data_IF_644946621875
#
_entry.id   IF_644946621875
#
_cell.length_a   1.000
_cell.length_b   1.000
_cell.length_c   1.000
_cell.angle_alpha   90.00
_cell.angle_beta   90.00
_cell.angle_gamma   90.00
#
_symmetry.space_group_name_H-M   'P 1'
#
loop_
_entity.id
_entity.type
_entity.pdbx_description
1 polymer ?
#
# COMPACT_ATOMS: atom_id res chain seq x y z
N UNK A 1 18.78 -48.31 -49.55
CA UNK A 1 17.88 -48.03 -48.85
C UNK A 1 18.60 -47.51 -47.60
N UNK A 2 18.68 -45.86 -46.87
CA UNK A 2 19.57 -45.51 -46.48
C UNK A 2 18.39 -44.45 -45.46
N UNK A 3 18.25 -44.86 -44.21
CA UNK A 3 17.37 -44.12 -43.58
C UNK A 3 18.19 -42.78 -42.93
N UNK A 4 17.57 -41.53 -43.79
CA UNK A 4 18.11 -40.68 -42.88
C UNK A 4 16.81 -40.32 -41.49
N UNK A 5 17.95 -40.18 -40.23
CA UNK A 5 17.71 -39.71 -39.06
C UNK A 5 17.34 -38.52 -39.46
N UNK A 6 15.89 -37.70 -39.06
CA UNK A 6 15.38 -36.68 -38.07
C UNK A 6 15.78 -36.77 -36.84
N UNK A 7 16.75 -35.74 -36.28
CA UNK A 7 16.66 -35.29 -34.86
C UNK A 7 17.28 -33.76 -34.40
N UNK A 8 17.21 -32.70 -34.92
CA UNK A 8 17.07 -31.76 -34.18
C UNK A 8 15.83 -30.57 -33.70
N UNK A 9 15.10 -31.54 -32.91
CA UNK A 9 13.65 -30.29 -32.62
C UNK A 9 14.87 -29.68 -31.51
N UNK A 10 15.00 -28.32 -31.54
CA UNK A 10 15.42 -27.31 -31.09
C UNK A 10 15.54 -26.65 -29.72
N UNK A 11 15.70 -27.20 -28.80
CA UNK A 11 16.11 -26.48 -27.90
C UNK A 11 15.79 -24.98 -27.96
N UNK A 12 14.53 -24.62 -27.31
CA UNK A 12 13.91 -23.36 -27.02
C UNK A 12 15.10 -22.37 -26.12
N UNK A 13 16.52 -22.62 -25.90
CA UNK A 13 17.53 -22.43 -24.92
C UNK A 13 17.45 -20.49 -25.28
N UNK A 14 17.11 -19.93 -24.05
CA UNK A 14 17.26 -18.09 -24.12
C UNK A 14 18.23 -17.51 -25.10
N UNK A 15 18.41 -16.85 -26.07
CA UNK A 15 19.57 -16.16 -26.57
C UNK A 15 20.78 -15.91 -25.22
N UNK A 16 21.56 -16.34 -25.70
CA UNK A 16 23.07 -15.72 -24.78
C UNK A 16 23.73 -14.98 -25.25
N UNK A 17 24.60 -13.59 -24.57
CA UNK A 17 25.82 -12.94 -25.32
C UNK A 17 26.63 -13.70 -26.23
N UNK A 18 26.91 -14.82 -25.89
CA UNK A 18 27.69 -15.68 -27.24
C UNK A 18 26.83 -15.95 -28.55
N UNK A 19 25.74 -15.75 -28.22
CA UNK A 19 25.25 -16.05 -29.58
C UNK A 19 25.22 -14.64 -29.95
N UNK A 20 24.69 -13.44 -29.21
CA UNK A 20 25.01 -11.66 -30.39
C UNK A 20 26.19 -11.71 -30.44
N UNK A 21 27.16 -12.12 -30.12
CA UNK A 21 28.74 -12.37 -30.20
C UNK A 21 29.21 -13.05 -31.30
N UNK A 22 28.30 -13.84 -31.78
CA UNK A 22 28.79 -14.84 -32.86
C UNK A 22 27.85 -13.97 -34.01
N UNK A 23 26.87 -13.54 -33.52
CA UNK A 23 25.95 -13.63 -34.92
C UNK A 23 26.91 -11.47 -35.25
N UNK A 24 26.78 -10.63 -33.94
CA UNK A 24 27.55 -8.97 -34.84
C UNK A 24 29.18 -9.43 -34.57
N UNK A 25 29.68 -10.88 -35.21
CA UNK A 25 30.81 -10.52 -35.42
C UNK A 25 32.01 -10.08 -34.55
N UNK A 26 32.06 -10.48 -33.11
CA UNK A 26 32.83 -9.48 -31.95
C UNK A 26 32.97 -10.47 -30.77
N UNK A 27 34.05 -9.98 -30.06
CA UNK A 27 33.76 -10.62 -28.72
C UNK A 27 33.12 -10.57 -28.18
N UNK A 28 32.64 -11.40 -27.05
CA UNK A 28 31.50 -11.52 -26.13
C UNK A 28 31.79 -10.40 -25.24
N UNK A 29 33.09 -10.06 -24.54
CA UNK A 29 33.30 -8.90 -23.73
C UNK A 29 33.24 -7.54 -24.62
N UNK A 30 32.73 -7.38 -25.40
CA UNK A 30 32.51 -6.17 -26.91
C UNK A 30 30.86 -6.21 -26.53
N UNK A 31 30.42 -7.15 -26.54
CA UNK A 31 28.61 -7.43 -26.52
C UNK A 31 28.45 -6.57 -25.04
N UNK A 32 29.31 -7.56 -23.87
CA UNK A 32 28.72 -6.72 -22.00
C UNK A 32 29.23 -5.46 -22.30
N UNK A 33 30.29 -4.84 -22.83
CA UNK A 33 30.25 -3.32 -22.81
C UNK A 33 29.05 -2.72 -23.42
N UNK A 34 28.50 -3.26 -24.40
CA UNK A 34 27.51 -2.23 -25.35
C UNK A 34 26.54 -2.30 -24.76
N UNK A 35 25.96 -3.24 -24.09
CA UNK A 35 24.34 -3.56 -23.69
C UNK A 35 24.48 -3.12 -21.99
N UNK A 36 25.93 -2.89 -21.80
CA UNK A 36 26.25 -2.30 -20.23
C UNK A 36 26.30 -0.61 -20.62
N UNK A 37 26.17 -0.17 -21.52
CA UNK A 37 26.32 1.59 -22.15
C UNK A 37 27.82 1.84 -21.30
N UNK A 38 28.93 0.99 -21.82
CA UNK A 38 30.27 1.82 -21.31
C UNK A 38 30.63 1.82 -22.14
N UNK A 39 31.67 2.95 -22.46
CA UNK A 39 32.01 3.91 -22.61
C UNK A 39 33.61 3.46 -23.70
N UNK A 40 33.70 3.66 -24.83
CA UNK A 40 35.26 3.39 -25.12
C UNK A 40 34.69 1.92 -26.16
N UNK A 41 33.39 2.11 -26.92
CA UNK A 41 32.74 1.01 -28.55
C UNK A 41 32.91 2.14 -29.25
N UNK A 42 33.11 1.50 -30.43
CA UNK A 42 33.12 2.11 -31.73
C UNK A 42 31.68 2.41 -32.06
N UNK A 43 30.83 3.68 -32.40
CA UNK A 43 29.76 3.83 -32.99
C UNK A 43 29.08 2.24 -33.51
N UNK A 44 29.98 2.47 -34.70
CA UNK A 44 29.11 1.55 -35.64
C UNK A 44 29.02 -0.27 -35.00
N UNK A 45 30.42 -0.67 -34.03
CA UNK A 45 30.33 -1.80 -33.41
C UNK A 45 29.62 -2.01 -32.74
N UNK A 46 28.76 -0.81 -31.71
CA UNK A 46 27.94 -0.72 -31.00
C UNK A 46 26.68 -0.94 -31.75
N UNK A 47 26.54 -0.50 -32.57
CA UNK A 47 25.12 -0.59 -33.90
C UNK A 47 24.69 -2.27 -34.04
N UNK A 48 26.18 -2.64 -34.91
CA UNK A 48 26.15 -4.40 -35.15
C UNK A 48 25.95 -4.90 -34.14
N UNK A 49 25.91 -5.16 -32.57
CA UNK A 49 25.50 -5.37 -31.38
C UNK A 49 24.41 -5.43 -31.21
N UNK A 50 23.90 -4.18 -31.52
CA UNK A 50 22.28 -4.12 -30.24
C UNK A 50 21.63 -4.27 -31.81
N UNK A 51 21.61 -3.83 -33.32
CA UNK A 51 21.29 -5.10 -34.01
C UNK A 51 21.46 -6.73 -33.81
N UNK A 52 22.07 -7.48 -33.65
CA UNK A 52 22.16 -8.66 -33.61
C UNK A 52 21.53 -8.94 -32.13
N UNK A 53 21.55 -8.46 -31.33
CA UNK A 53 20.40 -8.87 -29.88
C UNK A 53 19.11 -8.32 -30.11
N UNK A 54 18.77 -7.20 -31.27
CA UNK A 54 17.32 -7.59 -31.70
C UNK A 54 16.65 -8.33 -32.33
N UNK A 55 17.56 -8.95 -33.18
CA UNK A 55 17.47 -10.18 -34.20
C UNK A 55 17.49 -11.28 -33.85
N UNK A 56 18.17 -11.77 -32.88
CA UNK A 56 17.87 -12.85 -31.48
C UNK A 56 17.05 -12.51 -30.13
N UNK A 57 16.55 -11.59 -30.70
CA UNK A 57 15.33 -10.90 -29.26
C UNK A 57 16.20 -11.71 -28.00
N UNK A 58 17.23 -11.34 -27.53
CA UNK A 58 18.61 -10.81 -26.60
C UNK A 58 18.24 -9.89 -25.65
N UNK A 59 17.40 -10.83 -24.49
CA UNK A 59 17.53 -9.72 -23.06
C UNK A 59 18.68 -10.10 -22.30
N UNK A 60 19.04 -8.71 -22.32
CA UNK A 60 20.33 -9.13 -21.26
C UNK A 60 20.15 -9.66 -19.95
N UNK A 61 20.36 -10.34 -19.06
CA UNK A 61 20.44 -10.82 -18.21
C UNK A 61 20.71 -9.55 -17.02
N UNK A 62 19.79 -8.81 -16.24
CA UNK A 62 20.00 -8.02 -15.10
C UNK A 62 20.65 -8.87 -13.83
N UNK A 63 20.94 -9.75 -13.56
CA UNK A 63 20.97 -10.33 -12.58
C UNK A 63 23.19 -10.57 -12.82
N UNK A 64 22.98 -11.14 -14.11
CA UNK A 64 24.57 -11.39 -14.55
C UNK A 64 25.12 -9.79 -15.04
N UNK A 65 24.41 -8.78 -15.11
CA UNK A 65 24.76 -7.44 -14.88
C UNK A 65 24.89 -6.80 -14.21
N UNK A 66 24.75 -6.86 -12.62
CA UNK A 66 25.05 -6.53 -11.11
C UNK A 66 25.98 -6.77 -11.01
N UNK A 67 26.49 -8.57 -10.79
CA UNK A 67 28.07 -8.90 -10.18
C UNK A 67 29.09 -7.84 -10.98
N UNK A 68 29.01 -7.16 -12.21
CA UNK A 68 30.60 -6.69 -12.63
C UNK A 68 30.08 -5.05 -12.77
N UNK A 69 28.96 -4.63 -11.54
CA UNK A 69 28.56 -2.87 -11.62
C UNK A 69 28.96 -2.73 -10.17
N UNK A 70 29.94 -1.73 -10.17
CA UNK A 70 30.55 -1.05 -8.83
C UNK A 70 29.50 -0.81 -7.81
N UNK A 71 28.40 -0.71 -7.87
CA UNK A 71 27.07 0.04 -7.06
C UNK A 71 26.61 -1.31 -6.59
N UNK A 72 26.12 -2.70 -7.01
CA UNK A 72 25.67 -4.28 -6.76
C UNK A 72 24.37 -3.69 -6.36
N UNK A 73 24.12 -3.17 -7.07
CA UNK A 73 22.24 -2.60 -7.13
C UNK A 73 21.65 -3.71 -8.18
N UNK A 74 20.28 -4.06 -7.75
CA UNK A 74 19.45 -5.21 -8.29
C UNK A 74 18.39 -4.42 -9.48
N UNK A 75 18.38 -2.83 -9.04
CA UNK A 75 17.63 -1.71 -9.37
C UNK A 75 15.98 -2.24 -9.06
N UNK A 76 15.90 -3.01 -8.19
CA UNK A 76 14.57 -3.54 -7.45
C UNK A 76 13.78 -2.98 -6.27
N UNK A 77 12.84 -2.79 -5.93
CA UNK A 77 12.17 -2.42 -4.59
C UNK A 77 11.41 -3.47 -4.11
N UNK A 78 11.23 -3.55 -3.05
CA UNK A 78 9.99 -4.48 -2.17
C UNK A 78 9.20 -4.22 -1.50
N UNK A 79 7.81 -4.17 -2.41
CA UNK A 79 6.92 -3.47 -1.51
C UNK A 79 5.80 -4.39 -0.80
N UNK A 80 5.17 -4.12 0.19
CA UNK A 80 4.54 -5.20 0.81
C UNK A 80 3.65 -3.99 1.33
N UNK A 81 2.27 -4.40 0.89
CA UNK A 81 0.81 -3.92 1.28
C UNK A 81 -0.12 -4.37 1.93
N UNK A 82 -1.36 -4.10 2.60
CA UNK A 82 -2.43 -4.81 3.31
C UNK A 82 -2.87 -5.63 2.47
N UNK A 83 -3.58 -5.22 1.25
CA UNK A 83 -4.19 -6.39 0.07
C UNK A 83 -3.95 -5.37 -1.25
N UNK A 84 -4.19 -5.98 -2.23
CA UNK A 84 -4.24 -5.77 -3.52
C UNK A 84 -5.24 -5.11 -4.04
N UNK A 85 -6.27 -5.78 -3.73
CA UNK A 85 -7.70 -5.59 -3.61
C UNK A 85 -8.47 -4.12 -3.23
N UNK A 86 -7.56 -3.84 -1.97
CA UNK A 86 -8.03 -2.55 -1.56
C UNK A 86 -7.53 -1.55 -2.57
N UNK A 87 -8.59 -0.46 -2.64
CA UNK A 87 -7.83 0.76 -3.41
C UNK A 87 -7.12 1.90 -2.93
N UNK A 88 -7.35 1.90 -1.23
CA UNK A 88 -6.16 2.29 -0.71
C UNK A 88 -4.67 1.71 -0.46
N UNK A 89 -4.48 0.18 -0.62
CA UNK A 89 -3.22 0.18 -0.84
C UNK A 89 -2.65 0.15 -2.48
N UNK A 90 -3.62 -0.19 -3.26
CA UNK A 90 -3.22 0.13 -5.14
C UNK A 90 -2.78 1.43 -5.05
N UNK A 91 -3.55 2.41 -4.72
CA UNK A 91 -3.06 3.59 -5.01
C UNK A 91 -1.42 4.15 -4.08
N UNK A 92 -1.47 4.02 -2.71
CA UNK A 92 0.32 3.27 -2.45
C UNK A 92 1.16 3.12 -3.29
N UNK A 93 0.51 1.45 -3.93
CA UNK A 93 1.26 0.73 -4.52
C UNK A 93 1.92 1.87 -5.80
N UNK A 94 0.18 2.42 -6.60
CA UNK A 94 1.01 3.16 -8.06
C UNK A 94 1.82 4.60 -7.30
N UNK A 95 1.72 5.21 -6.54
CA UNK A 95 2.42 6.40 -6.04
C UNK A 95 3.98 5.47 -5.94
N UNK A 96 4.14 4.79 -5.25
CA UNK A 96 5.25 4.07 -5.22
C UNK A 96 6.08 3.27 -6.76
N UNK A 97 5.66 3.07 -7.70
CA UNK A 97 5.87 2.39 -8.72
C UNK A 97 5.96 3.70 -9.50
N UNK A 98 5.19 4.89 -9.64
CA UNK A 98 5.63 6.51 -10.15
C UNK A 98 6.83 6.49 -10.15
N UNK A 99 7.47 6.81 -8.47
CA UNK A 99 8.94 7.25 -7.88
C UNK A 99 9.64 6.76 -8.18
N UNK A 100 9.58 4.98 -8.60
CA UNK A 100 10.56 3.95 -8.68
C UNK A 100 10.84 4.27 -10.51
N UNK A 101 9.64 4.20 -11.06
CA UNK A 101 10.16 4.61 -12.62
C UNK A 101 10.90 5.49 -12.70
N UNK A 102 11.01 7.12 -12.24
CA UNK A 102 11.72 7.63 -12.47
C UNK A 102 13.13 7.41 -12.65
N UNK A 103 13.54 6.68 -11.04
CA UNK A 103 14.65 6.36 -10.52
C UNK A 103 15.55 5.05 -11.80
N UNK A 104 14.52 4.41 -12.54
CA UNK A 104 14.56 3.40 -13.61
C UNK A 104 14.84 2.26 -12.49
N UNK A 105 13.98 1.65 -11.61
CA UNK A 105 14.18 0.88 -10.87
C UNK A 105 12.29 0.25 -10.67
N UNK A 106 12.41 -1.01 -10.64
CA UNK A 106 11.32 -1.98 -10.36
C UNK A 106 10.95 -2.18 -8.98
N UNK A 107 9.10 -2.65 -8.98
CA UNK A 107 8.94 -2.68 -7.62
C UNK A 107 8.47 -4.01 -7.99
N UNK A 108 8.56 -5.13 -6.52
CA UNK A 108 8.08 -6.17 -6.72
C UNK A 108 7.00 -6.01 -5.25
N UNK A 109 5.52 -6.25 -6.06
CA UNK A 109 4.35 -6.33 -4.59
C UNK A 109 4.24 -7.55 -3.94
N UNK A 110 3.62 -7.57 -2.96
CA UNK A 110 2.73 -8.70 -2.29
C UNK A 110 2.04 -7.85 -1.37
N UNK A 111 0.54 -9.13 -1.48
CA UNK A 111 0.04 -8.91 -0.20
C UNK A 111 0.34 -9.68 0.99
N UNK A 112 0.11 -8.80 2.20
CA UNK A 112 0.35 -9.45 3.76
C UNK A 112 -1.03 -10.08 4.00
N UNK A 113 -2.44 -9.50 3.49
CA UNK A 113 -3.95 -9.67 4.21
C UNK A 113 -3.74 -9.74 5.88
N UNK A 114 -2.78 -8.61 6.19
CA UNK A 114 -3.23 -8.52 7.82
C UNK A 114 -2.20 -9.79 8.53
N UNK A 115 -1.97 -10.66 7.59
CA UNK A 115 -1.34 -12.17 8.26
C UNK A 115 0.49 -11.50 9.11
N UNK A 116 0.77 -11.98 9.96
CA UNK A 116 2.01 -11.72 10.42
C UNK A 116 2.74 -12.55 9.91
N UNK A 117 2.32 -14.19 9.35
CA UNK A 117 3.55 -15.30 8.42
C UNK A 117 3.50 -14.64 7.45
N UNK A 118 3.02 -14.28 6.56
CA UNK A 118 2.57 -13.91 5.33
C UNK A 118 3.60 -12.33 5.34
N UNK A 119 3.44 -11.68 5.90
CA UNK A 119 4.41 -10.37 6.20
C UNK A 119 6.09 -10.94 6.27
N UNK A 120 5.99 -12.12 7.30
CA UNK A 120 7.95 -12.38 7.22
C UNK A 120 8.08 -13.82 5.72
N UNK A 121 7.08 -14.20 5.22
CA UNK A 121 7.30 -14.91 4.10
C UNK A 121 7.63 -13.78 2.84
N UNK A 122 6.87 -12.97 2.74
CA UNK A 122 6.94 -11.70 1.39
C UNK A 122 8.27 -11.36 1.72
N UNK A 123 8.66 -11.19 3.03
CA UNK A 123 10.20 -10.06 3.49
C UNK A 123 11.14 -10.95 2.91
N UNK A 124 11.01 -12.22 3.32
CA UNK A 124 12.08 -13.50 3.35
C UNK A 124 12.00 -13.45 1.61
N UNK A 125 11.06 -13.22 1.30
CA UNK A 125 11.10 -13.54 -0.48
C UNK A 125 11.84 -12.36 -1.06
N UNK A 126 11.67 -11.42 -0.74
CA UNK A 126 12.10 -9.95 -1.19
C UNK A 126 14.21 -9.93 -1.18
N UNK A 127 13.98 -10.03 0.54
CA UNK A 127 15.80 -10.31 0.27
C UNK A 127 16.01 -11.56 -0.32
N UNK A 128 15.55 -12.85 -0.85
CA UNK A 128 16.50 -13.64 -1.23
C UNK A 128 16.70 -12.95 -2.61
N UNK A 129 15.77 -11.98 -3.14
CA UNK A 129 15.48 -11.36 -4.39
C UNK A 129 16.93 -10.61 -4.17
N UNK A 130 16.98 -10.25 -3.24
CA UNK A 130 18.38 -9.08 -3.20
C UNK A 130 17.89 -8.01 -3.35
N UNK A 131 16.53 -7.14 -3.02
CA UNK A 131 15.97 -5.93 -3.72
C UNK A 131 16.53 -5.36 -2.29
N UNK A 132 16.97 -3.58 -3.09
CA UNK A 132 18.19 -2.95 -2.57
C UNK A 132 17.22 -1.66 -1.65
N UNK A 133 15.61 -1.99 -1.69
CA UNK A 133 14.96 -1.52 -0.33
C UNK A 133 14.36 -2.48 -0.28
N UNK A 134 13.25 -1.78 0.95
CA UNK A 134 11.66 -2.44 1.36
C UNK A 134 11.02 -0.83 1.90
N UNK A 135 9.94 -1.29 1.44
CA UNK A 135 8.68 -0.27 1.90
C UNK A 135 7.51 -1.56 1.96
N UNK A 136 7.27 -1.34 3.59
CA UNK A 136 6.24 -2.30 4.24
C UNK A 136 5.59 -1.33 5.01
N UNK A 137 3.93 -2.19 4.77
CA UNK A 137 3.00 -2.31 6.01
C UNK A 137 2.90 -3.35 6.41
N UNK A 138 2.57 -3.61 7.77
CA UNK A 138 2.97 -4.43 8.68
C UNK A 138 1.86 -4.79 9.43
N UNK A 139 1.62 -6.39 9.67
CA UNK A 139 0.58 -6.90 10.79
C UNK A 139 1.29 -7.20 11.70
N UNK A 140 2.62 -7.79 11.91
CA UNK A 140 3.40 -8.10 12.98
C UNK A 140 3.17 -6.97 14.08
N UNK A 141 2.97 -7.67 15.43
CA UNK A 141 3.41 -6.25 16.61
C UNK A 141 4.72 -6.57 17.21
N UNK A 142 5.69 -7.28 16.47
CA UNK A 142 7.44 -6.79 16.23
C UNK A 142 8.52 -7.42 15.14
N UNK A 143 8.78 -6.19 14.63
CA UNK A 143 9.52 -5.93 13.13
C UNK A 143 11.00 -6.17 13.69
N UNK A 144 11.18 -7.05 15.11
CA UNK A 144 13.30 -7.09 15.17
C UNK A 144 13.52 -8.12 14.04
N UNK A 145 13.17 -8.73 13.56
CA UNK A 145 13.29 -9.29 12.47
C UNK A 145 14.26 -8.61 11.51
N UNK A 146 13.85 -7.18 11.41
CA UNK A 146 14.59 -6.89 10.06
C UNK A 146 16.29 -6.20 10.34
N UNK A 147 16.20 -6.40 11.80
CA UNK A 147 17.49 -5.39 12.37
C UNK A 147 18.79 -6.29 11.69
N UNK A 148 18.63 -7.49 11.18
CA UNK A 148 20.03 -8.01 10.45
C UNK A 148 20.16 -7.14 9.22
N UNK A 149 19.33 -7.04 8.31
CA UNK A 149 19.00 -6.14 6.93
C UNK A 149 19.36 -4.62 7.47
N UNK A 150 18.58 -4.08 7.99
CA UNK A 150 19.22 -2.61 8.64
C UNK A 150 20.40 -2.59 9.16
N UNK A 151 21.29 -3.47 10.14
CA UNK A 151 22.94 -3.45 10.08
C UNK A 151 23.60 -3.80 8.63
N UNK A 152 22.96 -4.04 7.77
CA UNK A 152 23.63 -4.56 6.80
C UNK A 152 23.18 -2.96 5.86
N UNK A 153 22.48 -2.37 6.07
CA UNK A 153 22.64 -0.80 5.13
C UNK A 153 21.44 -0.81 4.65
N UNK A 154 20.52 -2.17 4.60
CA UNK A 154 19.29 -2.23 3.45
C UNK A 154 18.12 -1.05 3.82
N UNK A 155 17.78 -0.20 3.11
CA UNK A 155 16.78 1.04 3.53
C UNK A 155 15.29 0.01 3.99
N UNK A 156 14.61 0.21 4.82
CA UNK A 156 13.76 0.12 4.94
C UNK A 156 12.83 0.96 5.53
N UNK A 157 11.32 1.36 4.41
CA UNK A 157 10.06 2.34 5.39
C UNK A 157 9.75 1.87 5.19
N UNK A 158 8.63 2.24 6.54
CA UNK A 158 7.11 1.51 6.80
C UNK A 158 6.39 2.45 6.27
N UNK A 159 4.75 2.12 5.80
CA UNK A 159 4.07 3.04 5.31
C UNK A 159 2.80 2.65 5.89
N UNK A 160 1.77 3.18 6.17
CA UNK A 160 0.46 3.20 6.95
C UNK A 160 0.35 3.06 8.13
N UNK A 161 1.58 1.96 8.59
CA UNK A 161 1.40 1.07 9.99
C UNK A 161 3.07 1.95 10.40
N UNK A 162 3.21 2.16 11.42
CA UNK A 162 4.73 2.22 12.39
C UNK A 162 4.96 1.07 12.69
N UNK A 163 6.46 0.39 12.47
CA UNK A 163 7.10 -0.58 12.93
C UNK A 163 7.14 -0.40 14.61
N UNK A 164 7.16 -1.79 15.24
CA UNK A 164 7.81 -2.01 16.60
C UNK A 164 9.07 -3.10 16.59
N UNK A 165 9.76 -2.39 18.22
CA UNK A 165 10.88 -3.11 18.06
C UNK A 165 12.31 -2.78 16.90
N UNK A 166 11.83 -2.07 16.17
CA UNK A 166 13.25 -1.37 15.12
C UNK A 166 12.78 -0.04 14.98
N UNK A 167 14.07 0.66 15.11
CA UNK A 167 14.18 2.19 14.43
C UNK A 167 14.70 2.62 13.22
N UNK A 168 13.66 2.83 12.24
CA UNK A 168 13.33 3.15 11.49
C UNK A 168 12.26 4.22 10.67
N UNK A 169 12.57 4.49 9.14
CA UNK A 169 11.44 5.72 8.66
C UNK A 169 10.23 5.20 8.51
N UNK A 170 8.97 6.08 9.44
CA UNK A 170 7.58 5.83 9.07
C UNK A 170 6.77 6.89 8.33
N UNK A 171 6.13 6.41 7.72
CA UNK A 171 4.95 7.47 7.24
C UNK A 171 3.81 7.21 7.01
N UNK A 172 2.83 7.66 8.10
CA UNK A 172 1.72 7.20 8.49
C UNK A 172 0.44 8.43 8.65
N UNK A 173 -0.80 8.16 8.04
CA UNK A 173 -1.92 8.93 8.19
C UNK A 173 -2.19 9.38 9.54
N UNK A 174 -2.64 10.17 9.82
CA UNK A 174 -3.35 11.22 10.96
C UNK A 174 -4.53 10.32 11.49
N UNK A 175 -4.73 9.53 11.56
CA UNK A 175 -5.73 8.04 11.86
C UNK A 175 -6.44 8.62 13.24
N UNK A 176 -5.75 9.10 14.24
CA UNK A 176 -6.20 10.02 15.68
C UNK A 176 -7.28 11.01 15.10
N UNK A 177 -6.51 12.31 14.93
CA UNK A 177 -6.66 13.54 14.28
C UNK A 177 -8.07 13.65 13.27
N UNK A 178 -8.17 12.72 12.34
CA UNK A 178 -9.30 11.98 11.55
C UNK A 178 -10.40 11.62 12.20
N UNK A 179 -10.32 10.77 12.69
CA UNK A 179 -11.29 10.29 13.40
C UNK A 179 -12.15 11.16 14.57
N UNK A 180 -10.85 11.76 15.00
CA UNK A 180 -11.70 13.42 15.92
C UNK A 180 -12.27 14.16 15.47
N UNK A 181 -12.13 14.26 14.09
CA UNK A 181 -12.78 15.51 13.52
C UNK A 181 -13.64 14.64 13.01
N UNK A 182 -14.33 13.46 12.54
CA UNK A 182 -15.28 12.99 12.07
C UNK A 182 -16.38 12.86 13.56
N UNK A 183 -16.29 12.88 14.59
CA UNK A 183 -16.86 12.74 15.76
C UNK A 183 -17.09 14.48 15.65
N UNK A 184 -16.31 15.50 15.98
CA UNK A 184 -16.38 16.84 16.32
C UNK A 184 -17.55 16.83 14.93
N UNK A 185 -17.37 16.68 13.76
CA UNK A 185 -18.58 16.80 12.61
C UNK A 185 -20.18 16.35 13.08
N UNK A 186 -19.89 15.35 12.93
CA UNK A 186 -20.99 14.98 13.78
C UNK A 186 -21.81 15.56 15.02
N UNK A 187 -20.92 15.62 16.11
CA UNK A 187 -21.23 16.54 17.37
C UNK A 187 -21.98 18.44 16.89
N UNK A 188 -20.77 18.53 16.13
CA UNK A 188 -21.60 20.18 14.93
C UNK A 188 -23.31 19.85 14.71
N UNK A 189 -23.21 18.85 14.29
CA UNK A 189 -24.62 18.73 13.64
C UNK A 189 -26.06 18.57 14.59
N UNK A 190 -25.48 18.36 15.89
CA UNK A 190 -26.21 18.21 17.47
C UNK A 190 -26.31 16.52 17.28
N UNK A 191 -25.64 15.41 16.83
CA UNK A 191 -25.88 14.14 17.49
C UNK A 191 -25.40 14.03 18.64
N UNK A 192 -26.41 12.95 19.82
CA UNK A 192 -26.15 12.93 20.75
C UNK A 192 -26.32 10.82 20.93
N UNK A 193 -26.31 9.95 19.97
CA UNK A 193 -26.66 8.73 19.68
C UNK A 193 -25.46 8.35 19.04
N UNK A 194 -24.58 7.70 19.02
CA UNK A 194 -23.71 7.32 18.11
C UNK A 194 -23.42 6.06 17.88
N UNK A 195 -22.70 5.69 17.01
CA UNK A 195 -21.97 3.80 17.16
C UNK A 195 -20.58 4.11 16.18
N UNK A 196 -19.99 3.62 16.56
CA UNK A 196 -18.74 3.08 15.84
C UNK A 196 -18.39 2.09 15.82
N UNK A 197 -18.17 1.42 14.10
CA UNK A 197 -18.19 0.57 13.30
C UNK A 197 -16.42 0.49 12.96
N UNK A 198 -16.00 -0.77 13.74
CA UNK A 198 -13.95 -0.40 13.64
C UNK A 198 -13.78 -2.20 12.85
N UNK A 199 -12.72 -1.64 11.98
CA UNK A 199 -11.70 -2.55 11.01
C UNK A 199 -11.19 -3.45 12.71
N UNK A 200 -10.22 -4.60 12.06
CA UNK A 200 -9.54 -5.76 12.87
C UNK A 200 -8.63 -4.68 14.50
N UNK A 201 -9.71 -5.16 15.28
CA UNK A 201 -9.21 -4.69 16.80
C UNK A 201 -7.32 -4.51 16.67
N UNK A 202 -6.67 -5.55 16.45
CA UNK A 202 -5.48 -5.99 16.22
C UNK A 202 -4.33 -5.01 15.41
N UNK A 203 -5.22 -4.46 14.49
CA UNK A 203 -4.50 -3.28 14.04
C UNK A 203 -4.09 -1.47 14.56
N UNK A 204 -3.49 -1.07 14.22
CA UNK A 204 -3.06 0.28 14.97
C UNK A 204 -3.45 1.22 14.53
N UNK A 205 -3.75 0.94 13.26
CA UNK A 205 -4.62 2.42 12.10
C UNK A 205 -6.00 2.30 13.41
N UNK A 206 -6.78 0.92 13.39
CA UNK A 206 -7.84 0.67 13.43
C UNK A 206 -7.85 1.04 15.11
N UNK A 207 -7.15 0.97 16.22
CA UNK A 207 -6.79 1.44 17.67
C UNK A 207 -7.13 2.60 17.41
N UNK A 208 -6.07 3.74 16.50
CA UNK A 208 -5.98 5.17 16.72
C UNK A 208 -7.09 5.73 16.13
N UNK A 209 -7.98 4.71 14.87
CA UNK A 209 -8.91 5.98 14.39
C UNK A 209 -10.18 5.71 15.71
N UNK A 210 -10.40 4.49 16.57
CA UNK A 210 -11.26 4.28 17.75
C UNK A 210 -10.98 5.48 18.81
N UNK A 211 -9.76 5.56 19.11
CA UNK A 211 -8.98 6.48 20.37
C UNK A 211 -9.72 7.73 20.13
N UNK A 212 -9.57 7.76 18.68
CA UNK A 212 -9.72 9.60 18.23
C UNK A 212 -11.06 9.80 18.17
N UNK A 213 -12.27 8.76 17.69
CA UNK A 213 -13.46 9.08 17.76
C UNK A 213 -13.91 8.98 19.14
N UNK A 214 -13.60 8.29 19.82
CA UNK A 214 -14.00 8.76 21.33
C UNK A 214 -13.81 9.39 21.97
N UNK A 215 -12.68 9.73 22.06
CA UNK A 215 -11.62 10.74 23.34
C UNK A 215 -12.84 12.01 22.44
N UNK A 216 -13.18 12.37 21.70
CA UNK A 216 -13.57 13.60 20.66
C UNK A 216 -15.15 13.76 21.50
N UNK A 217 -15.74 12.09 21.39
CA UNK A 217 -17.46 12.41 21.99
C UNK A 217 -16.98 12.84 23.43
N UNK A 218 -15.92 11.60 23.89
CA UNK A 218 -15.88 12.23 25.93
C UNK A 218 -15.88 13.65 25.92
N UNK A 219 -14.97 14.22 25.48
CA UNK A 219 -14.23 15.43 25.89
C UNK A 219 -15.68 16.30 25.58
N UNK A 220 -16.58 16.12 24.67
CA UNK A 220 -17.65 16.66 24.22
C UNK A 220 -18.96 16.65 25.59
N UNK A 221 -18.71 15.32 26.29
CA UNK A 221 -19.71 15.05 27.33
C UNK A 221 -20.52 13.70 26.59
N UNK A 222 -20.22 12.83 25.89
CA UNK A 222 -21.27 11.84 25.44
C UNK A 222 -20.19 10.76 26.17
N UNK A 223 -20.59 10.31 27.02
CA UNK A 223 -19.96 8.85 28.15
C UNK A 223 -19.83 8.01 27.03
N UNK A 224 -18.44 7.14 27.00
CA UNK A 224 -17.70 6.16 26.34
C UNK A 224 -18.60 5.09 26.38
N UNK A 225 -19.52 4.71 27.23
CA UNK A 225 -19.98 3.81 27.62
C UNK A 225 -21.26 3.73 27.11
N UNK A 226 -21.83 4.85 26.50
CA UNK A 226 -23.03 4.74 26.06
C UNK A 226 -23.24 4.49 24.55
N UNK A 227 -21.59 4.71 23.85
CA UNK A 227 -21.46 4.57 22.35
C UNK A 227 -21.51 3.18 22.16
N UNK A 228 -22.39 2.53 21.22
CA UNK A 228 -22.30 1.15 20.82
C UNK A 228 -21.04 0.67 20.00
N UNK A 229 -20.02 0.19 20.10
CA UNK A 229 -18.25 -0.38 19.57
C UNK A 229 -18.22 -1.53 18.91
N UNK A 230 -18.82 -1.88 17.87
CA UNK A 230 -18.07 -3.22 17.48
C UNK A 230 -17.25 -3.15 16.35
N UNK A 231 -15.87 -3.60 16.54
CA UNK A 231 -14.44 -4.14 15.80
C UNK A 231 -14.78 -5.37 15.20
N UNK A 232 -13.62 -5.78 14.65
CA UNK A 232 -13.40 -7.00 13.75
C UNK A 232 -14.30 -6.89 12.21
N UNK A 233 -15.31 -5.74 11.84
CA UNK A 233 -15.85 -5.80 11.26
C UNK A 233 -14.99 -6.06 9.81
N UNK A 234 -14.17 -6.28 9.43
CA UNK A 234 -13.08 -6.43 8.09
C UNK A 234 -13.39 -6.76 6.50
N UNK A 235 -14.62 -7.21 6.88
CA UNK A 235 -15.32 -7.06 5.29
C UNK A 235 -16.93 -6.61 5.23
N UNK A 236 -17.49 -5.82 4.31
CA UNK A 236 -18.69 -5.15 4.45
C UNK A 236 -20.27 -5.96 4.76
N UNK A 237 -20.09 -7.68 4.37
CA UNK A 237 -20.87 -8.06 4.80
C UNK A 237 -20.87 -8.10 6.41
N UNK A 238 -19.70 -8.50 7.18
CA UNK A 238 -20.00 -8.31 8.69
C UNK A 238 -20.37 -6.79 9.65
N UNK A 239 -19.74 -5.68 8.66
CA UNK A 239 -20.08 -4.24 8.63
C UNK A 239 -21.74 -4.32 8.23
N UNK A 240 -22.42 -4.75 7.28
CA UNK A 240 -23.70 -4.45 7.10
C UNK A 240 -24.63 -5.19 8.43
N UNK A 241 -24.08 -6.42 8.90
CA UNK A 241 -25.31 -7.25 9.81
C UNK A 241 -25.19 -6.69 11.48
N UNK A 242 -23.35 -6.10 11.94
CA UNK A 242 -23.44 -5.42 12.58
C UNK A 242 -24.17 -4.05 12.75
N UNK A 243 -24.39 -3.16 11.73
CA UNK A 243 -24.99 -1.93 11.88
C UNK A 243 -26.47 -2.26 11.90
N UNK A 244 -27.35 -3.85 10.94
CA UNK A 244 -28.64 -4.07 11.04
C UNK A 244 -29.23 -4.14 12.47
N UNK A 245 -28.56 -5.14 13.30
CA UNK A 245 -28.87 -5.35 14.81
C UNK A 245 -28.93 -4.13 15.84
N UNK A 246 -28.21 -3.12 15.53
CA UNK A 246 -28.45 -1.45 16.09
C UNK A 246 -29.07 -1.04 15.47
N UNK A 247 -30.12 -1.06 14.10
CA UNK A 247 -30.65 -0.44 14.07
C UNK A 247 -31.59 -0.88 14.02
N UNK A 248 -31.94 -2.17 14.17
CA UNK A 248 -33.22 -2.89 14.62
C UNK A 248 -33.42 -2.60 16.60
N UNK A 249 -32.80 -2.17 16.81
CA UNK A 249 -32.34 -2.30 18.60
C UNK A 249 -33.27 -0.84 19.23
N UNK A 250 -33.81 -0.76 20.68
CA UNK A 250 -34.35 -0.25 21.30
C UNK A 250 -34.31 1.63 21.04
N UNK A 251 -32.51 1.34 20.95
CA UNK A 251 -31.94 2.87 20.50
C UNK A 251 -31.44 2.87 19.37
N UNK A 252 -31.81 3.05 18.53
CA UNK A 252 -30.71 2.99 17.27
C UNK A 252 -29.80 4.11 17.65
N UNK A 253 -28.51 4.18 16.73
CA UNK A 253 -28.38 5.97 16.31
C UNK A 253 -28.34 6.09 15.47
N UNK A 254 -28.16 7.95 15.65
CA UNK A 254 -28.56 8.48 14.56
C UNK A 254 -27.36 9.07 13.74
N UNK A 255 -26.21 8.60 14.21
CA UNK A 255 -24.79 8.80 13.64
C UNK A 255 -24.33 7.66 13.43
N UNK A 256 -23.63 7.35 12.54
CA UNK A 256 -22.33 6.21 12.36
C UNK A 256 -21.56 6.78 12.12
N UNK A 257 -20.12 6.44 12.86
CA UNK A 257 -18.77 6.51 12.21
C UNK A 257 -18.59 4.92 11.79
N UNK A 258 -17.74 4.68 10.55
CA UNK A 258 -17.46 3.55 10.13
C UNK A 258 -15.56 3.43 9.11
N UNK A 259 -15.23 2.88 10.37
CA UNK A 259 -13.33 3.36 10.48
C UNK A 259 -12.41 2.85 9.28
N UNK A 260 -13.37 2.28 8.26
CA UNK A 260 -12.64 2.03 6.63
C UNK A 260 -13.17 2.02 5.73
N UNK A 261 -12.75 1.94 4.85
CA UNK A 261 -13.53 2.23 3.31
C UNK A 261 -14.25 0.79 3.07
N UNK A 262 -14.14 -0.60 3.37
CA UNK A 262 -15.15 -1.65 3.17
C UNK A 262 -16.28 -2.08 5.05
N UNK A 263 -15.70 -1.28 5.47
CA UNK A 263 -16.75 -1.31 6.94
C UNK A 263 -17.58 -0.08 6.65
N UNK A 264 -17.17 0.93 5.99
CA UNK A 264 -18.09 2.29 5.36
C UNK A 264 -19.43 1.65 4.27
N UNK A 265 -18.25 0.56 3.11
CA UNK A 265 -19.65 -0.25 2.18
C UNK A 265 -20.45 -1.07 3.00
N UNK A 266 -20.10 -1.63 3.80
CA UNK A 266 -20.57 -2.14 4.79
C UNK A 266 -22.29 -1.56 5.29
N UNK A 267 -21.82 -0.54 6.25
CA UNK A 267 -22.79 0.16 6.91
C UNK A 267 -23.38 1.19 5.77
N UNK A 268 -23.06 1.53 4.60
CA UNK A 268 -24.46 2.11 3.65
C UNK A 268 -25.33 0.84 2.95
N UNK A 269 -25.02 -0.25 2.81
CA UNK A 269 -25.87 -1.20 2.74
C UNK A 269 -26.85 -1.57 3.77
N UNK A 270 -26.67 -1.79 4.63
CA UNK A 270 -27.46 -1.48 6.19
C UNK A 270 -28.59 -0.46 6.28
N UNK A 271 -28.01 0.91 6.23
CA UNK A 271 -28.38 2.00 6.23
C UNK A 271 -29.68 1.76 4.98
N UNK A 272 -28.84 1.59 3.62
CA UNK A 272 -29.95 1.10 2.35
C UNK A 272 -31.53 0.71 2.69
N UNK A 273 -30.82 -1.05 3.04
CA UNK A 273 -31.74 -1.62 3.23
C UNK A 273 -33.05 -1.49 3.99
N UNK A 274 -32.76 -0.79 5.37
CA UNK A 274 -33.81 -0.20 6.07
C UNK A 274 -34.23 1.13 5.83
N UNK A 275 -33.71 1.56 4.54
CA UNK A 275 -34.36 2.70 4.30
C UNK A 275 -34.31 4.43 4.92
N UNK A 276 -32.87 3.90 6.11
CA UNK A 276 -32.52 5.02 7.09
C UNK A 276 -31.17 5.76 6.33
N UNK A 277 -31.06 6.28 5.45
CA UNK A 277 -29.76 6.39 4.78
C UNK A 277 -29.74 7.80 4.63
N UNK A 278 -31.14 8.60 4.56
CA UNK A 278 -31.75 9.27 5.04
C UNK A 278 -32.04 10.25 6.25
N UNK A 279 -31.76 9.96 6.54
CA UNK A 279 -32.13 9.85 8.15
C UNK A 279 -31.18 9.53 9.46
N UNK A 280 -30.52 8.80 8.90
CA UNK A 280 -29.14 8.49 9.94
C UNK A 280 -27.74 8.64 9.30
N UNK A 281 -27.00 9.82 9.89
CA UNK A 281 -25.86 10.58 9.59
C UNK A 281 -24.94 9.41 9.37
N UNK A 282 -23.94 9.40 8.38
CA UNK A 282 -22.45 8.60 8.54
C UNK A 282 -21.77 9.25 7.88
N UNK A 283 -20.34 9.38 8.52
CA UNK A 283 -19.18 9.28 8.28
C UNK A 283 -18.49 8.15 7.94
N UNK A 284 -17.87 8.15 6.89
CA UNK A 284 -17.19 7.06 6.52
C UNK A 284 -15.15 7.29 7.18
N UNK A 285 -14.51 6.79 6.94
CA UNK A 285 -13.08 6.80 7.14
C UNK A 285 -12.41 6.15 5.70
N UNK A 286 -11.61 6.52 4.76
CA UNK A 286 -11.17 6.68 3.46
C UNK A 286 -12.35 7.03 2.49
N UNK A 287 -11.57 7.40 1.31
CA UNK A 287 -12.70 7.32 0.19
C UNK A 287 -12.69 6.42 -0.38
N UNK A 288 -14.16 6.29 -0.92
CA UNK A 288 -14.80 5.06 -1.97
C UNK A 288 -15.11 5.85 -3.24
N UNK A 289 -14.78 5.05 -4.11
CA UNK A 289 -15.24 5.19 -5.86
C UNK A 289 -16.70 5.60 -5.49
N UNK A 290 -16.87 6.83 -6.43
CA UNK A 290 -18.35 6.85 -6.26
C UNK A 290 -19.07 7.25 -5.13
N UNK A 291 -18.30 8.00 -4.06
CA UNK A 291 -18.93 8.66 -3.15
C UNK A 291 -19.83 10.04 -3.02
N UNK A 292 -19.21 10.36 -4.34
CA UNK A 292 -20.33 11.40 -4.82
C UNK A 292 -20.96 11.44 -5.16
N UNK A 293 -21.49 10.36 -5.73
CA UNK A 293 -22.28 10.13 -7.08
C UNK A 293 -23.82 9.09 -6.18
N UNK A 294 -23.20 9.08 -4.53
CA UNK A 294 -24.63 8.64 -3.75
C UNK A 294 -25.13 9.44 -3.52
N UNK A 295 -26.89 9.09 -2.76
CA UNK A 295 -27.68 10.26 -2.41
C UNK A 295 -27.99 9.63 -1.13
N UNK A 296 -27.69 10.67 0.01
CA UNK A 296 -26.85 11.69 0.05
C UNK A 296 -25.51 11.24 -0.20
N UNK A 297 -24.45 12.19 -0.49
CA UNK A 297 -23.54 11.70 -1.31
C UNK A 297 -22.49 11.16 0.08
N UNK A 298 -21.67 10.71 0.08
CA UNK A 298 -20.94 10.03 1.18
C UNK A 298 -19.76 11.14 1.95
N UNK A 299 -20.01 11.71 3.09
CA UNK A 299 -18.99 12.49 3.97
C UNK A 299 -18.05 10.98 4.36
N UNK A 300 -16.56 11.50 4.16
CA UNK A 300 -15.56 10.98 4.44
C UNK A 300 -14.56 11.76 5.14
N UNK A 301 -13.78 10.71 6.13
CA UNK A 301 -11.82 11.47 6.25
C UNK A 301 -11.25 10.66 5.57
N UNK A 302 -10.98 11.40 3.73
CA UNK A 302 -9.77 11.06 3.33
C UNK A 302 -8.58 10.63 3.70
N UNK A 303 -7.54 9.89 3.38
CA UNK A 303 -6.29 9.57 3.74
C UNK A 303 -5.71 9.99 2.10
N UNK A 304 -4.48 10.30 1.85
CA UNK A 304 -4.10 10.60 0.75
C UNK A 304 -3.10 10.00 0.29
N UNK A 305 -3.05 8.06 -0.04
CA UNK A 305 -2.17 7.03 0.14
C UNK A 305 -1.48 7.95 -1.41
N UNK A 306 -1.69 8.46 -2.15
CA UNK A 306 -0.60 9.16 -3.32
C UNK A 306 0.48 9.75 -2.09
N UNK A 307 0.13 10.59 -1.27
CA UNK A 307 1.55 11.20 -0.71
C UNK A 307 2.14 10.33 -0.18
N UNK A 308 1.18 9.44 1.18
CA UNK A 308 1.93 7.92 1.57
C UNK A 308 2.98 7.02 0.78
N UNK A 309 2.41 7.05 -0.05
CA UNK A 309 3.09 6.53 -1.21
C UNK A 309 4.61 6.85 -1.25
N UNK A 310 4.34 7.85 -2.23
CA UNK A 310 5.45 9.11 -2.56
C UNK A 310 6.51 9.15 -1.19
N UNK A 311 6.39 9.60 -0.99
CA UNK A 311 6.87 10.40 0.56
C UNK A 311 7.66 8.91 0.73
N UNK A 312 7.01 7.89 0.79
CA UNK A 312 7.80 6.67 1.71
C UNK A 312 9.04 6.41 0.35
N UNK A 313 8.50 5.78 -1.12
CA UNK A 313 9.71 6.15 -2.15
C UNK A 313 10.84 6.78 -1.74
N UNK A 314 10.21 8.32 -1.66
CA UNK A 314 10.97 9.03 -1.59
C UNK A 314 12.19 8.84 -0.27
N UNK A 315 11.68 8.72 0.58
CA UNK A 315 12.73 8.24 1.88
C UNK A 315 13.54 6.55 1.40
N UNK A 316 13.03 5.92 0.99
CA UNK A 316 14.08 4.54 0.49
C UNK A 316 15.11 5.77 -0.10
N UNK A 317 14.95 6.00 -1.47
CA UNK A 317 15.45 6.32 -2.08
C UNK A 317 16.92 7.62 -2.29
N UNK A 318 16.46 8.20 -0.42
CA UNK A 318 17.56 9.25 0.20
C UNK A 318 18.48 8.42 0.61
N UNK A 319 17.84 6.99 1.63
CA UNK A 319 18.81 6.26 2.00
C UNK A 319 20.17 5.56 1.10
N UNK A 320 19.46 5.11 0.10
CA UNK A 320 19.61 4.46 -1.14
C UNK A 320 20.82 5.14 -1.23
N UNK A 321 20.69 6.84 -1.66
CA UNK A 321 21.52 7.54 -1.82
C UNK A 321 22.78 8.20 -0.90
N UNK A 322 22.52 7.55 0.29
CA UNK A 322 23.19 7.95 1.54
C UNK A 322 23.07 8.79 2.69
N UNK A 323 21.47 9.19 2.32
CA UNK A 323 21.10 10.02 3.65
C UNK A 323 21.26 9.06 4.96
N UNK A 324 22.06 9.75 5.96
CA UNK A 324 21.85 9.59 7.14
C UNK A 324 21.58 9.86 8.36
N UNK A 325 20.17 11.00 7.90
CA UNK A 325 19.55 11.07 8.93
C UNK A 325 18.92 10.44 9.75
N UNK A 326 18.57 11.19 10.92
CA UNK A 326 17.93 10.03 12.00
C UNK A 326 16.79 9.06 11.65
N UNK A 327 16.39 8.25 11.81
CA UNK A 327 14.86 7.77 11.06
C UNK A 327 13.52 8.69 11.93
N UNK A 328 12.60 8.81 10.55
CA UNK A 328 11.80 9.80 10.94
C UNK A 328 10.12 9.26 10.99
N UNK A 329 9.33 9.65 12.14
CA UNK A 329 7.73 9.57 11.93
C UNK A 329 7.25 10.59 10.94
N UNK A 330 6.50 10.60 9.66
CA UNK A 330 6.01 11.07 9.37
C UNK A 330 4.79 11.37 8.75
N UNK A 331 3.77 12.03 9.37
CA UNK A 331 2.78 12.11 9.19
C UNK A 331 2.12 12.92 8.48
N UNK A 332 0.84 12.40 7.64
CA UNK A 332 0.00 12.87 6.50
C UNK A 332 -1.07 13.34 7.10
N UNK A 333 -1.30 14.71 7.04
CA UNK A 333 -3.22 14.62 7.30
C UNK A 333 -3.92 13.94 6.87
N UNK A 334 -5.10 13.97 6.94
CA UNK A 334 -6.50 13.81 6.17
C UNK A 334 -7.36 14.88 6.27
N UNK A 335 -7.72 14.40 5.49
CA UNK A 335 -9.19 15.76 5.23
C UNK A 335 -10.39 15.04 5.61
N UNK A 336 -11.61 15.65 6.55
CA UNK A 336 -12.65 15.63 6.22
C UNK A 336 -13.60 16.60 4.61
N UNK A 337 -14.40 15.74 4.05
CA UNK A 337 -14.92 15.98 2.67
C UNK A 337 -16.15 15.57 3.12
N UNK A 338 -17.35 16.90 3.45
CA UNK A 338 -18.57 16.77 3.06
C UNK A 338 -18.94 16.95 2.30
N UNK A 339 -19.95 15.42 1.93
CA UNK A 339 -21.05 15.36 0.55
C UNK A 339 -22.30 15.15 0.81
N UNK A 340 -22.90 15.29 1.97
CA UNK A 340 -24.49 15.06 2.99
C UNK A 340 -24.81 13.92 4.00
N UNK A 341 -24.33 12.78 3.50
CA UNK A 341 -24.16 12.05 4.84
C UNK A 341 -23.98 12.28 5.67
N UNK A 342 -23.07 13.11 6.29
CA UNK A 342 -22.47 13.54 7.47
C UNK A 342 -23.16 14.42 7.81
N UNK A 343 -24.00 15.49 7.47
CA UNK A 343 -24.92 16.57 7.39
C UNK A 343 -26.29 16.30 7.98
N UNK A 344 -26.74 14.81 7.76
CA UNK A 344 -28.02 14.56 8.10
C UNK A 344 -27.97 15.10 9.30
N UNK A 345 -29.46 15.88 9.75
CA UNK A 345 -29.40 15.84 11.43
C UNK A 345 -30.12 14.76 12.17
N UNK A 346 -30.35 14.89 13.64
CA UNK A 346 -30.69 13.97 14.20
C UNK A 346 -31.70 14.02 14.06
N UNK A 347 -32.81 12.49 13.74
CA UNK A 347 -34.17 12.72 13.70
C UNK A 347 -34.65 12.37 15.25
N UNK A 348 -35.67 13.49 15.61
CA UNK A 348 -36.60 13.49 16.53
C UNK A 348 -35.91 14.31 17.31
N UNK A 349 -35.88 15.72 17.68
CA UNK A 349 -36.09 16.63 18.09
C UNK A 349 -37.51 17.21 18.32
#
# INVERSE_FOLDING_TARGET
MTSLSESDAGSSARPTMRHVAKLAGVAVKTVSRVVNGEPNVAPETARRVLDAARALDYQPDPHAGNLRRSDRRTRTLGLLVSSVDNPFAGAVHRAVEDVAVEHGVAVFASSLDDDPEREREAVAAFLRRRVDGLILTTASTNQAYLEPELRRGTPVVFVDREPRGVETDAVVSDNFGGAARAAEHLLARGHRRFAYLGDLHSLQTARHRRRGFLEALDHAGIPVADVPVIEDLHDPERAREALLRLLDGPNPPTAVFSSQNLVTVGALRALRERGRHRDTALVGFDDVELADLLEPGLTVVAQHPEDLGRIAAERVFAKLNGDGSPSQRIVVSTTLIARGSGEIPPSGM
#
